data_IF_839065640836
#
_entry.id   IF_839065640836
#
_cell.length_a   1.000
_cell.length_b   1.000
_cell.length_c   1.000
_cell.angle_alpha   90.00
_cell.angle_beta   90.00
_cell.angle_gamma   90.00
#
_symmetry.space_group_name_H-M   'P 1'
#
loop_
_entity.id
_entity.type
_entity.pdbx_description
1 polymer ?
#
# COMPACT_ATOMS: atom_id res chain seq x y z
N UNK A 1 31.23 -0.62 0.09
CA UNK A 1 29.83 -1.27 0.32
C UNK A 1 29.26 -1.28 -2.01
N UNK A 2 29.28 -2.36 -1.99
CA UNK A 2 28.64 -1.85 -3.44
C UNK A 2 27.38 -1.12 -3.67
N UNK A 3 27.09 -0.05 -4.50
CA UNK A 3 26.64 0.79 -4.83
C UNK A 3 25.80 0.64 -6.31
N UNK A 4 24.45 0.80 -6.42
CA UNK A 4 23.61 0.45 -7.35
C UNK A 4 23.03 2.27 -8.14
N UNK A 5 23.02 2.57 -8.96
CA UNK A 5 22.60 3.84 -9.56
C UNK A 5 21.29 3.43 -9.53
N UNK A 6 20.42 4.42 -8.92
CA UNK A 6 18.61 4.35 -8.48
C UNK A 6 18.59 5.20 -9.51
N UNK A 7 18.00 4.67 -10.92
CA UNK A 7 17.50 5.85 -11.79
C UNK A 7 16.01 6.39 -11.82
N UNK A 8 16.18 7.65 -11.97
CA UNK A 8 14.84 8.20 -11.45
C UNK A 8 14.30 8.51 -9.53
N UNK A 9 15.73 8.61 -9.38
CA UNK A 9 15.12 8.91 -7.60
C UNK A 9 14.48 9.71 -7.69
N UNK A 10 13.69 10.39 -6.88
CA UNK A 10 13.31 11.37 -5.91
C UNK A 10 13.58 12.41 -5.46
N UNK A 11 13.29 13.47 -5.60
CA UNK A 11 14.37 14.84 -5.10
C UNK A 11 13.17 14.63 -3.80
N UNK A 12 13.54 15.98 -2.97
CA UNK A 12 13.27 16.06 -1.52
C UNK A 12 11.90 16.95 -2.01
N UNK A 13 11.56 17.67 -2.68
CA UNK A 13 10.24 18.26 -2.78
C UNK A 13 9.04 16.72 -2.91
N UNK A 14 9.49 16.10 -4.11
CA UNK A 14 8.64 15.08 -4.27
C UNK A 14 8.74 14.41 -3.55
N UNK A 15 9.74 13.94 -2.71
CA UNK A 15 9.14 12.69 -1.42
C UNK A 15 8.15 14.01 -0.56
N UNK A 16 8.62 15.42 0.08
CA UNK A 16 7.69 15.66 0.76
C UNK A 16 5.89 15.75 0.14
N UNK A 17 6.17 15.62 -0.84
CA UNK A 17 4.67 15.85 -1.81
C UNK A 17 4.50 14.06 -1.67
N UNK A 18 4.77 12.83 -1.70
CA UNK A 18 4.46 12.10 -1.80
C UNK A 18 3.73 11.37 -0.11
N UNK A 19 5.08 11.96 0.66
CA UNK A 19 4.87 11.50 1.95
C UNK A 19 3.26 12.46 2.55
N UNK A 20 3.55 13.75 2.47
CA UNK A 20 2.07 14.18 3.05
C UNK A 20 1.12 14.66 2.57
N UNK A 21 1.08 14.39 1.23
CA UNK A 21 -0.13 14.62 0.73
C UNK A 21 -1.14 13.27 -0.11
N UNK A 22 -0.22 12.10 -0.36
CA UNK A 22 -0.39 11.12 -0.98
C UNK A 22 -1.93 10.27 -0.07
N UNK A 23 -2.22 10.53 1.27
CA UNK A 23 -3.41 10.04 1.72
C UNK A 23 -4.57 10.98 1.08
N UNK A 24 -4.43 12.06 1.05
CA UNK A 24 -5.29 13.30 0.56
C UNK A 24 -5.84 12.85 -0.42
N UNK A 25 -5.13 12.63 -1.79
CA UNK A 25 -5.23 12.55 -2.65
C UNK A 25 -6.42 10.85 -3.08
N UNK A 26 -6.09 9.25 -2.89
CA UNK A 26 -5.95 8.09 -2.85
C UNK A 26 -7.44 7.66 -2.68
N UNK A 27 -8.38 8.27 -1.46
CA UNK A 27 -9.50 7.69 -1.29
C UNK A 27 -9.64 8.60 0.25
N UNK A 28 -11.15 9.50 -0.04
CA UNK A 28 -12.27 10.01 0.62
C UNK A 28 -13.26 9.32 -0.08
N UNK A 29 -13.60 8.32 -0.05
CA UNK A 29 -15.21 7.52 -0.61
C UNK A 29 -15.54 8.19 1.21
N UNK A 30 -16.42 9.21 0.98
CA UNK A 30 -17.48 9.47 1.95
C UNK A 30 -18.17 8.32 2.96
N UNK A 31 -17.75 7.62 3.77
CA UNK A 31 -18.45 6.65 4.33
C UNK A 31 -20.58 6.49 3.82
N UNK A 32 -20.87 7.86 4.45
CA UNK A 32 -22.28 7.82 4.37
C UNK A 32 -23.00 7.30 2.68
N UNK A 33 -21.77 8.13 1.37
CA UNK A 33 -22.57 7.84 0.14
C UNK A 33 -21.98 6.25 -0.02
N UNK A 34 -21.05 5.42 0.20
CA UNK A 34 -20.64 4.21 0.30
C UNK A 34 -22.04 3.69 1.28
N UNK A 35 -22.22 3.73 2.17
CA UNK A 35 -23.73 2.89 2.99
C UNK A 35 -24.75 3.31 1.98
N UNK A 36 -25.01 4.61 1.67
CA UNK A 36 -26.19 4.28 0.89
C UNK A 36 -26.01 4.08 -0.32
N UNK A 37 -25.17 3.76 -1.19
CA UNK A 37 -25.11 2.83 -2.42
C UNK A 37 -25.20 1.71 -2.04
N UNK A 38 -25.01 1.06 -0.86
CA UNK A 38 -25.16 -0.71 -0.47
C UNK A 38 -26.67 -0.58 -0.29
N UNK A 39 -27.09 -0.01 0.63
CA UNK A 39 -28.21 0.45 0.98
C UNK A 39 -28.98 -0.05 -0.44
N UNK A 40 -28.62 1.15 -1.00
CA UNK A 40 -30.11 0.99 -2.59
C UNK A 40 -29.42 -0.05 -3.42
N UNK A 41 -28.68 -0.92 -3.26
CA UNK A 41 -28.21 -2.01 -4.20
C UNK A 41 -29.09 -3.24 -3.69
N UNK A 42 -29.12 -3.38 -2.09
CA UNK A 42 -30.02 -4.10 -1.61
C UNK A 42 -31.67 -4.32 -1.53
N UNK A 43 -31.66 -3.10 -1.86
CA UNK A 43 -33.43 -2.21 -1.79
C UNK A 43 -33.56 -2.84 -3.10
N UNK A 44 -32.91 -2.23 -4.21
CA UNK A 44 -33.34 -2.82 -5.63
C UNK A 44 -33.01 -4.29 -5.78
N UNK A 45 -32.20 -5.09 -5.26
CA UNK A 45 -32.61 -6.55 -5.35
C UNK A 45 -34.03 -7.20 -4.74
N UNK A 46 -33.86 -6.71 -3.26
CA UNK A 46 -35.28 -6.50 -3.03
C UNK A 46 -36.46 -6.70 -3.42
N UNK A 47 -36.36 -5.57 -3.97
CA UNK A 47 -37.64 -5.24 -5.12
C UNK A 47 -37.47 -6.18 -5.88
N UNK A 48 -36.44 -6.71 -7.05
CA UNK A 48 -36.34 -7.85 -7.71
C UNK A 48 -36.96 -9.10 -7.56
N UNK A 49 -36.51 -9.31 -6.33
CA UNK A 49 -36.78 -10.51 -5.34
C UNK A 49 -38.33 -10.46 -5.59
N UNK A 50 -38.75 -9.67 -4.80
CA UNK A 50 -40.33 -9.53 -4.25
C UNK A 50 -40.72 -9.81 -5.55
N UNK A 51 -40.92 -9.19 -6.93
CA UNK A 51 -41.30 -8.79 -8.30
C UNK A 51 -41.75 -10.47 -8.18
N UNK A 52 -40.47 -11.35 -8.64
CA UNK A 52 -40.65 -12.68 -8.44
C UNK A 52 -41.19 -13.81 -8.28
N UNK A 53 -41.07 -13.42 -6.27
CA UNK A 53 -42.08 -14.26 -5.82
C UNK A 53 -43.52 -13.90 -5.96
N UNK A 54 -44.29 -12.56 -5.99
CA UNK A 54 -45.22 -12.27 -6.61
C UNK A 54 -45.97 -12.10 -7.43
N UNK A 55 -44.80 -12.72 -8.93
CA UNK A 55 -45.45 -12.83 -9.83
C UNK A 55 -46.07 -11.76 -11.07
N UNK A 56 -45.49 -10.38 -10.20
CA UNK A 56 -45.37 -9.35 -10.10
C UNK A 56 -44.63 -8.65 -11.56
N UNK A 57 -44.49 -8.76 -13.00
CA UNK A 57 -43.52 -8.25 -13.92
C UNK A 57 -43.09 -6.92 -13.75
N UNK A 58 -43.95 -6.25 -13.00
CA UNK A 58 -43.79 -4.29 -13.09
C UNK A 58 -42.81 -4.34 -11.79
N UNK A 59 -42.43 -5.02 -10.91
CA UNK A 59 -41.89 -5.10 -9.71
C UNK A 59 -40.53 -5.82 -10.34
N UNK A 60 -40.64 -6.77 -10.83
CA UNK A 60 -39.54 -7.50 -11.39
C UNK A 60 -38.77 -6.50 -12.17
N UNK A 61 -39.14 -6.03 -13.26
CA UNK A 61 -38.26 -5.50 -14.36
C UNK A 61 -37.45 -3.83 -13.58
N UNK A 62 -38.85 -3.51 -12.95
CA UNK A 62 -38.25 -2.10 -12.05
C UNK A 62 -37.08 -2.67 -11.38
N UNK A 63 -37.25 -3.38 -10.84
CA UNK A 63 -36.15 -3.85 -9.66
C UNK A 63 -35.00 -4.13 -10.47
N UNK A 64 -35.31 -4.46 -11.30
CA UNK A 64 -33.80 -5.05 -12.01
C UNK A 64 -33.43 -3.77 -13.05
N UNK A 65 -34.35 -3.49 -13.73
CA UNK A 65 -33.36 -2.03 -13.95
C UNK A 65 -32.54 -1.08 -13.52
N UNK A 66 -33.80 -0.52 -12.29
CA UNK A 66 -32.40 0.20 -11.40
C UNK A 66 -31.71 -0.48 -10.43
N UNK A 67 -31.52 -1.97 -10.40
CA UNK A 67 -30.50 -2.67 -9.97
C UNK A 67 -29.34 -1.94 -11.04
N UNK A 68 -29.31 -2.40 -12.63
CA UNK A 68 -28.70 -2.34 -13.60
C UNK A 68 -27.88 -0.86 -13.39
N UNK A 69 -28.47 -0.16 -12.97
CA UNK A 69 -28.48 1.43 -13.26
C UNK A 69 -27.40 1.77 -12.11
N UNK A 70 -28.01 1.16 -11.21
CA UNK A 70 -27.20 1.84 -9.67
C UNK A 70 -25.55 1.18 -9.75
N UNK A 71 -25.78 -0.24 -10.21
CA UNK A 71 -24.51 -1.25 -10.49
C UNK A 71 -23.55 -0.20 -11.48
N UNK A 72 -24.43 0.45 -12.65
CA UNK A 72 -23.45 1.07 -13.65
C UNK A 72 -23.28 2.59 -13.16
N UNK A 73 -23.95 3.29 -12.35
CA UNK A 73 -23.48 4.03 -11.54
C UNK A 73 -22.04 4.31 -10.83
N UNK A 74 -22.11 3.54 -10.21
CA UNK A 74 -21.51 2.77 -8.85
C UNK A 74 -19.94 2.49 -9.59
N UNK A 75 -19.79 1.72 -10.92
CA UNK A 75 -18.73 1.41 -11.31
C UNK A 75 -18.25 2.53 -12.04
N UNK A 76 -18.84 3.58 -12.87
CA UNK A 76 -18.23 5.01 -12.93
C UNK A 76 -17.81 6.02 -12.52
N UNK A 77 -18.53 6.09 -11.25
CA UNK A 77 -18.47 6.94 -10.22
C UNK A 77 -17.02 6.35 -9.81
N UNK A 78 -16.48 5.45 -9.52
CA UNK A 78 -15.44 4.43 -9.09
C UNK A 78 -14.37 4.83 -9.99
N UNK A 79 -14.64 4.51 -11.26
CA UNK A 79 -13.45 4.39 -12.45
C UNK A 79 -13.59 6.22 -12.75
N UNK A 80 -14.03 6.53 -12.67
CA UNK A 80 -14.00 8.50 -12.89
C UNK A 80 -13.09 8.58 -12.08
N UNK A 81 -13.19 8.83 -10.74
CA UNK A 81 -12.58 8.97 -9.16
C UNK A 81 -11.53 8.56 -9.15
N UNK A 82 -10.89 7.51 -9.63
CA UNK A 82 -9.81 6.63 -9.36
C UNK A 82 -8.70 7.23 -10.84
N UNK A 83 -9.33 7.15 -11.69
CA UNK A 83 -8.32 8.23 -12.98
C UNK A 83 -8.63 10.00 -12.85
N UNK A 84 -9.70 10.29 -12.41
CA UNK A 84 -9.50 11.95 -11.50
C UNK A 84 -7.91 11.78 -10.42
N UNK A 85 -8.32 10.76 -9.76
CA UNK A 85 -6.99 11.07 -8.33
C UNK A 85 -5.54 10.61 -8.94
N UNK A 86 -5.35 9.90 -10.32
CA UNK A 86 -4.39 9.36 -10.74
C UNK A 86 -3.93 10.70 -11.79
N UNK A 87 -4.55 11.58 -12.38
CA UNK A 87 -3.87 12.32 -13.06
C UNK A 87 -3.65 13.56 -11.94
N UNK A 88 -4.80 13.69 -11.17
CA UNK A 88 -3.76 14.70 -10.23
C UNK A 88 -2.55 14.88 -9.45
N UNK A 89 -2.51 13.35 -9.19
CA UNK A 89 -1.26 12.81 -8.78
C UNK A 89 -0.18 13.22 -9.70
N UNK A 90 -0.35 12.88 -11.02
CA UNK A 90 0.62 12.83 -12.06
C UNK A 90 1.15 14.69 -12.08
N UNK A 91 -0.09 15.53 -11.97
CA UNK A 91 0.22 16.95 -11.99
C UNK A 91 0.60 16.97 -10.80
N UNK A 92 0.50 17.16 -9.67
CA UNK A 92 1.34 17.25 -8.90
C UNK A 92 2.93 16.79 -8.50
N UNK A 93 3.19 15.58 -9.24
CA UNK A 93 4.52 15.14 -9.27
C UNK A 93 5.45 15.61 -10.40
N UNK A 94 4.28 16.49 -11.70
CA UNK A 94 5.03 17.08 -13.07
C UNK A 94 5.49 18.45 -12.45
N UNK A 95 4.37 19.68 -11.26
CA UNK A 95 4.72 20.68 -10.70
C UNK A 95 6.10 20.33 -9.72
N UNK A 96 5.78 19.31 -9.07
CA UNK A 96 7.25 18.98 -8.51
C UNK A 96 8.26 18.75 -8.70
N UNK A 97 8.29 18.20 -10.10
CA UNK A 97 9.43 17.86 -10.79
C UNK A 97 10.15 19.47 -11.40
N UNK A 98 9.08 20.06 -11.68
CA UNK A 98 9.58 21.17 -12.42
C UNK A 98 10.02 22.37 -11.27
N UNK A 99 9.58 22.38 -10.44
CA UNK A 99 10.05 23.22 -9.35
C UNK A 99 11.23 22.77 -8.52
N UNK A 100 12.14 22.30 -9.33
CA UNK A 100 13.49 22.17 -8.34
C UNK A 100 14.28 23.30 -8.40
N UNK A 101 13.76 24.54 -8.80
CA UNK A 101 14.48 25.72 -9.05
C UNK A 101 14.34 26.74 -7.45
N UNK A 102 15.19 26.60 -7.04
CA UNK A 102 15.72 26.84 -5.56
C UNK A 102 14.18 27.66 -4.49
N UNK A 103 14.20 27.13 -3.89
CA UNK A 103 13.53 28.00 -2.48
C UNK A 103 14.25 27.15 -1.31
N UNK A 104 16.08 27.90 -1.27
CA UNK A 104 16.14 27.03 0.01
C UNK A 104 15.67 28.31 1.32
N UNK A 105 14.35 27.77 2.22
CA UNK A 105 14.27 28.63 3.24
C UNK A 105 14.53 27.53 4.18
N UNK A 106 15.49 28.37 4.87
CA UNK A 106 16.07 27.79 6.57
C UNK A 106 14.82 27.11 6.98
N UNK A 107 14.25 26.60 6.53
CA UNK A 107 13.62 25.34 7.61
C UNK A 107 13.92 24.22 7.76
N UNK A 108 13.54 23.79 8.94
CA UNK A 108 14.71 22.49 9.24
C UNK A 108 13.74 21.20 8.16
N UNK A 109 15.14 20.21 7.89
CA UNK A 109 14.36 19.23 7.22
C UNK A 109 13.34 18.11 7.82
N UNK A 110 11.96 18.29 6.92
CA UNK A 110 10.90 16.98 7.71
C UNK A 110 11.48 16.13 7.90
N UNK A 111 12.71 15.52 7.28
CA UNK A 111 12.84 14.15 7.35
C UNK A 111 14.23 13.55 7.88
N UNK A 112 14.89 14.65 8.00
CA UNK A 112 16.43 14.62 9.12
C UNK A 112 16.24 13.18 10.43
N UNK A 113 14.88 13.21 10.76
CA UNK A 113 14.66 11.61 11.32
C UNK A 113 14.74 11.03 10.96
N UNK A 114 14.69 10.61 9.63
CA UNK A 114 14.22 9.48 8.27
C UNK A 114 14.74 8.85 7.80
N UNK A 115 14.93 7.68 7.40
CA UNK A 115 15.11 6.63 6.78
C UNK A 115 14.31 6.72 5.51
N UNK A 116 15.21 6.60 4.06
CA UNK A 116 14.66 5.92 2.78
C UNK A 116 15.03 5.29 2.56
N UNK A 117 14.31 3.93 2.06
CA UNK A 117 14.99 2.34 2.07
C UNK A 117 14.12 2.39 0.27
N UNK A 118 15.26 2.56 -0.87
CA UNK A 118 14.79 2.38 -1.95
C UNK A 118 14.62 0.89 -2.73
N UNK A 119 13.88 0.13 -3.66
CA UNK A 119 13.57 -1.01 -4.23
C UNK A 119 13.83 -0.53 -5.59
N UNK A 120 14.44 -0.87 -6.28
CA UNK A 120 14.13 -0.54 -7.90
C UNK A 120 13.54 -1.64 -8.56
N UNK A 121 12.25 -1.33 -9.28
CA UNK A 121 11.57 -1.96 -9.48
C UNK A 121 11.88 -2.74 -11.17
N UNK A 122 13.32 -2.48 -11.40
CA UNK A 122 13.13 -2.52 -13.21
C UNK A 122 14.31 -3.78 -13.41
N UNK A 123 14.76 -4.13 -12.18
CA UNK A 123 15.78 -5.51 -11.88
C UNK A 123 14.91 -6.62 -11.67
N UNK A 124 13.58 -6.70 -12.07
CA UNK A 124 12.49 -7.43 -11.76
C UNK A 124 12.88 -9.61 -11.97
N UNK A 125 14.07 -9.68 -13.14
CA UNK A 125 14.95 -10.12 -13.82
C UNK A 125 15.03 -11.39 -13.15
N UNK A 126 15.73 -11.56 -11.43
CA UNK A 126 16.57 -11.75 -10.58
C UNK A 126 15.26 -12.16 -9.72
N UNK A 127 14.97 -12.59 -8.69
CA UNK A 127 14.33 -13.44 -7.72
C UNK A 127 15.03 -12.46 -6.45
N UNK A 128 15.79 -11.41 -6.69
CA UNK A 128 16.71 -10.81 -5.57
C UNK A 128 16.61 -9.37 -6.10
N UNK A 129 16.05 -8.58 -5.04
CA UNK A 129 15.70 -7.09 -4.97
C UNK A 129 16.75 -6.41 -3.96
N UNK A 130 17.38 -5.45 -4.66
CA UNK A 130 18.42 -4.94 -4.06
C UNK A 130 17.44 -3.71 -2.93
N UNK A 131 17.79 -3.67 -1.75
CA UNK A 131 17.23 -2.17 -1.20
C UNK A 131 18.21 -1.53 -0.88
N UNK A 132 18.20 -0.22 -1.31
CA UNK A 132 19.68 0.72 -1.08
C UNK A 132 18.76 2.10 -0.37
N UNK A 133 20.07 2.27 0.19
CA UNK A 133 19.53 4.06 0.55
C UNK A 133 19.42 4.97 -0.18
N UNK A 134 19.50 6.23 0.27
CA UNK A 134 19.01 7.50 -0.53
C UNK A 134 20.64 7.36 -1.63
N UNK A 135 21.92 7.46 -0.89
CA UNK A 135 23.42 7.08 -1.74
C UNK A 135 23.59 6.32 -2.93
N UNK A 136 22.54 5.20 -2.94
CA UNK A 136 22.66 3.81 -3.82
C UNK A 136 23.59 3.03 -3.18
N UNK A 137 23.31 3.35 -1.64
CA UNK A 137 24.07 2.35 -1.15
C UNK A 137 23.36 0.66 -0.45
N UNK A 138 23.96 -0.60 -1.27
CA UNK A 138 23.04 -1.52 -0.61
C UNK A 138 23.03 -1.79 0.66
N UNK A 139 21.96 -1.96 1.31
CA UNK A 139 21.67 -1.93 3.14
C UNK A 139 21.17 -3.61 2.96
N UNK A 140 20.22 -3.55 1.87
CA UNK A 140 19.55 -5.40 2.10
C UNK A 140 19.35 -6.00 0.71
N UNK A 141 19.29 -7.23 0.47
CA UNK A 141 18.52 -7.90 -0.40
C UNK A 141 17.10 -8.45 0.07
N UNK A 142 16.33 -8.52 -0.69
CA UNK A 142 14.90 -9.50 -0.45
C UNK A 142 14.68 -9.94 -1.28
N UNK A 143 15.07 -11.62 -0.69
CA UNK A 143 15.53 -12.81 -1.99
C UNK A 143 14.10 -13.67 -1.87
N UNK A 144 13.38 -14.11 -3.28
CA UNK A 144 12.51 -14.43 -3.49
C UNK A 144 12.69 -16.08 -3.48
N UNK A 145 12.80 -16.84 -2.85
CA UNK A 145 13.06 -18.76 -3.01
C UNK A 145 11.80 -19.28 -3.20
N UNK A 146 10.53 -19.30 -2.99
CA UNK A 146 9.34 -19.78 -3.55
C UNK A 146 8.09 -19.11 -3.86
N UNK A 147 8.21 -18.66 -5.23
CA UNK A 147 6.91 -18.28 -5.71
C UNK A 147 6.06 -17.13 -4.90
N UNK A 148 6.19 -15.71 -3.84
CA UNK A 148 5.63 -15.65 -3.25
C UNK A 148 5.53 -16.06 -1.85
N UNK A 149 6.04 -17.60 -1.21
CA UNK A 149 5.63 -18.02 0.11
C UNK A 149 6.77 -18.09 0.71
N UNK A 150 8.24 -17.93 0.58
CA UNK A 150 9.35 -17.62 1.47
C UNK A 150 10.09 -16.87 0.83
N UNK A 151 10.49 -15.89 1.43
CA UNK A 151 11.48 -14.77 1.39
C UNK A 151 12.39 -14.61 2.10
N UNK A 152 13.79 -14.28 1.88
CA UNK A 152 14.83 -14.15 2.63
C UNK A 152 15.30 -12.73 2.48
N UNK A 153 15.43 -12.02 3.87
CA UNK A 153 16.30 -11.00 3.86
C UNK A 153 17.72 -11.24 4.09
N UNK A 154 18.33 -10.61 2.95
CA UNK A 154 19.70 -10.69 3.19
C UNK A 154 20.63 -9.22 4.00
N UNK A 155 21.25 -9.40 4.73
CA UNK A 155 22.79 -8.04 4.66
C UNK A 155 23.46 -7.70 3.43
N UNK A 156 23.87 -6.70 3.42
CA UNK A 156 24.82 -5.76 2.70
C UNK A 156 25.54 -7.03 1.95
N UNK A 157 26.31 -8.16 3.18
CA UNK A 157 27.16 -8.91 2.50
C UNK A 157 26.84 -10.35 2.16
N UNK A 158 25.05 -10.40 2.22
CA UNK A 158 24.46 -11.21 0.77
C UNK A 158 24.28 -12.60 2.01
N UNK A 159 24.98 -12.22 3.80
CA UNK A 159 24.29 -13.38 4.56
C UNK A 159 22.68 -13.24 5.05
N UNK A 160 22.36 -14.49 5.26
CA UNK A 160 20.82 -14.44 5.59
C UNK A 160 20.42 -13.92 6.83
N UNK A 161 19.65 -12.84 6.95
CA UNK A 161 19.30 -12.14 8.70
C UNK A 161 17.88 -12.83 8.85
N UNK A 162 17.18 -12.60 8.09
CA UNK A 162 15.54 -12.84 8.38
C UNK A 162 15.21 -13.61 7.61
N UNK A 163 14.03 -14.62 8.15
CA UNK A 163 13.31 -15.55 6.98
C UNK A 163 12.03 -14.98 7.03
N UNK A 164 11.18 -14.63 5.75
CA UNK A 164 9.79 -14.31 6.06
C UNK A 164 8.98 -15.44 5.39
N UNK A 165 8.13 -16.30 5.79
CA UNK A 165 6.59 -17.18 5.72
C UNK A 165 5.68 -16.19 5.17
N UNK A 166 5.24 -16.33 3.61
CA UNK A 166 4.14 -15.99 3.32
C UNK A 166 3.14 -16.61 3.60
N UNK A 167 1.70 -16.34 3.75
CA UNK A 167 0.63 -17.17 3.43
C UNK A 167 -0.67 -16.61 3.33
N UNK A 168 -1.01 -16.61 1.73
CA UNK A 168 -2.43 -16.18 1.67
C UNK A 168 -3.44 -16.33 2.47
N UNK A 169 -3.90 -14.97 2.72
CA UNK A 169 -5.49 -14.95 3.94
C UNK A 169 -6.58 -15.13 3.10
N UNK A 170 -7.15 -16.43 3.35
CA UNK A 170 -8.35 -16.84 3.08
C UNK A 170 -9.51 -16.16 2.73
N UNK A 171 -9.59 -15.08 3.40
CA UNK A 171 -11.06 -14.39 3.10
C UNK A 171 -10.78 -13.38 1.90
N UNK A 172 -9.56 -12.91 1.82
CA UNK A 172 -9.25 -11.68 0.98
C UNK A 172 -8.99 -11.76 -0.92
N UNK A 173 -9.72 -13.29 -0.67
CA UNK A 173 -9.50 -13.29 -2.71
C UNK A 173 -10.86 -12.23 -2.90
N UNK A 174 -11.73 -12.36 -2.09
CA UNK A 174 -13.21 -11.46 -2.58
C UNK A 174 -13.01 -10.06 -2.78
N UNK A 175 -12.16 -9.41 -2.35
CA UNK A 175 -12.29 -7.91 -2.47
C UNK A 175 -11.06 -7.34 -2.54
N UNK A 176 -9.74 -7.77 -2.84
CA UNK A 176 -8.82 -7.40 -4.01
C UNK A 176 -8.02 -7.89 -5.32
N UNK A 177 -7.72 -6.98 -5.82
CA UNK A 177 -7.06 -7.76 -7.25
C UNK A 177 -5.82 -8.61 -6.62
N UNK A 178 -4.99 -8.45 -5.71
CA UNK A 178 -3.59 -9.15 -5.00
C UNK A 178 -4.20 -9.78 -3.78
N UNK A 179 -4.09 -11.05 -3.72
CA UNK A 179 -4.71 -11.33 -2.62
C UNK A 179 -3.52 -11.14 -1.41
N UNK A 180 -4.18 -10.82 -0.24
CA UNK A 180 -3.53 -10.03 0.70
C UNK A 180 -2.32 -11.33 1.44
N UNK A 181 -1.08 -11.00 1.52
CA UNK A 181 -0.59 -12.04 2.16
C UNK A 181 -0.55 -11.56 3.83
N UNK A 182 -0.24 -12.93 4.78
CA UNK A 182 -0.06 -13.13 5.93
C UNK A 182 1.25 -13.15 5.99
N UNK A 183 2.41 -12.01 6.28
CA UNK A 183 3.77 -12.65 6.44
C UNK A 183 3.85 -12.67 8.16
N UNK A 184 4.97 -13.66 8.08
CA UNK A 184 5.66 -14.19 9.52
C UNK A 184 7.06 -14.07 9.46
N UNK A 185 8.19 -13.07 10.11
CA UNK A 185 8.85 -12.96 10.06
C UNK A 185 10.06 -13.00 11.33
N UNK A 186 10.95 -14.51 11.02
CA UNK A 186 11.68 -15.03 11.59
C UNK A 186 13.24 -14.07 11.79
N UNK A 187 13.72 -14.49 12.87
CA UNK A 187 15.23 -13.81 13.02
C UNK A 187 15.65 -15.45 13.64
N UNK A 188 16.83 -16.00 13.64
CA UNK A 188 17.28 -17.35 14.01
C UNK A 188 16.17 -18.00 14.58
N UNK A 189 15.26 -18.65 14.08
CA UNK A 189 13.44 -19.52 14.05
C UNK A 189 13.02 -18.82 15.08
N UNK A 190 13.23 -17.59 15.52
CA UNK A 190 11.99 -16.81 16.01
C UNK A 190 11.20 -15.92 15.43
N UNK A 191 10.05 -15.86 15.69
CA UNK A 191 9.23 -15.26 15.56
C UNK A 191 9.15 -13.59 16.09
N UNK A 192 9.71 -13.06 15.05
CA UNK A 192 9.96 -11.59 15.94
C UNK A 192 9.27 -10.20 15.26
N UNK A 193 8.02 -10.82 13.93
CA UNK A 193 6.96 -10.05 13.67
C UNK A 193 6.14 -10.27 12.75
N UNK A 194 5.21 -10.13 12.78
CA UNK A 194 3.98 -10.40 12.04
C UNK A 194 3.46 -9.69 11.33
N UNK A 195 3.27 -9.87 10.32
CA UNK A 195 2.17 -9.02 9.08
C UNK A 195 0.61 -9.35 8.93
N UNK A 196 -0.53 -9.03 9.26
CA UNK A 196 -2.18 -9.74 9.06
C UNK A 196 -2.43 -8.50 8.09
N UNK A 197 -3.28 -8.82 6.88
CA UNK A 197 -4.19 -8.04 6.17
C UNK A 197 -5.30 -7.50 7.34
N UNK A 198 -5.63 -6.80 6.97
CA UNK A 198 -7.13 -6.33 7.73
C UNK A 198 -8.40 -5.95 6.89
N UNK A 199 -9.06 -6.05 6.99
CA UNK A 199 -10.59 -6.06 6.79
C UNK A 199 -10.39 -3.98 6.49
N UNK A 200 -10.57 -3.28 4.97
CA UNK A 200 -10.74 -2.24 5.19
C UNK A 200 -11.25 -1.95 3.72
N UNK A 201 -12.07 -0.82 3.70
CA UNK A 201 -13.58 -0.35 3.17
C UNK A 201 -12.63 0.41 1.95
N UNK A 202 -11.46 0.68 2.67
CA UNK A 202 -10.89 2.26 1.68
C UNK A 202 -9.26 1.66 1.57
N UNK A 203 -9.44 0.64 1.35
CA UNK A 203 -7.53 -0.05 0.45
C UNK A 203 -7.51 -0.89 0.98
N UNK A 204 -5.77 -0.65 0.90
CA UNK A 204 -5.14 -2.28 1.54
C UNK A 204 -5.04 -1.57 3.36
N UNK A 205 -5.32 -2.50 3.75
CA UNK A 205 -4.99 -2.10 5.34
C UNK A 205 -4.08 -4.16 6.08
N UNK A 206 -3.10 -3.35 6.83
CA UNK A 206 -2.46 -4.50 7.60
C UNK A 206 -2.44 -3.51 9.00
N UNK A 207 -2.20 -5.28 9.71
CA UNK A 207 -1.56 -5.03 10.88
C UNK A 207 -0.64 -5.59 11.19
N UNK A 208 0.73 -4.60 11.56
CA UNK A 208 2.52 -5.05 11.90
C UNK A 208 2.31 -5.37 13.70
N UNK A 209 3.13 -6.27 14.07
CA UNK A 209 2.67 -7.04 15.25
C UNK A 209 4.21 -7.11 15.57
N UNK A 210 4.94 -6.59 16.26
CA UNK A 210 6.18 -6.97 16.79
C UNK A 210 6.21 -7.80 18.03
N UNK A 211 7.47 -7.77 17.77
CA UNK A 211 7.24 -9.29 19.45
C UNK A 211 8.58 -8.97 20.09
N UNK A 212 9.60 -8.40 19.82
CA UNK A 212 11.26 -8.47 20.10
C UNK A 212 11.35 -7.40 19.39
N UNK A 213 12.37 -5.97 20.15
CA UNK A 213 12.63 -6.38 21.78
C UNK A 213 11.11 -5.65 22.48
N UNK A 214 10.32 -4.90 21.91
CA UNK A 214 9.33 -4.14 22.48
C UNK A 214 8.08 -4.61 21.62
N UNK A 215 7.21 -5.36 22.73
CA UNK A 215 5.93 -5.48 21.83
C UNK A 215 5.18 -4.35 21.25
N UNK A 216 4.97 -3.57 19.88
CA UNK A 216 4.56 -2.88 19.32
C UNK A 216 3.45 -3.41 18.22
N UNK A 217 2.40 -2.79 17.98
CA UNK A 217 1.43 -2.71 16.80
C UNK A 217 1.25 -1.46 15.90
N UNK A 218 1.87 -1.52 15.01
CA UNK A 218 1.46 -0.27 13.69
C UNK A 218 0.53 -1.03 13.05
N UNK A 219 -0.36 0.15 12.53
CA UNK A 219 -1.61 0.27 11.68
C UNK A 219 -0.78 0.74 10.40
N UNK A 220 -1.41 0.01 9.46
CA UNK A 220 -1.08 0.30 8.00
C UNK A 220 -2.46 0.43 7.57
N UNK A 221 -2.33 1.95 6.54
CA UNK A 221 -4.11 2.06 5.91
C UNK A 221 -3.54 3.17 4.95
N UNK A 222 -3.47 2.45 3.84
CA UNK A 222 -3.12 3.00 2.14
C UNK A 222 -1.92 2.58 2.41
N UNK A 223 -1.19 3.27 2.04
CA UNK A 223 0.27 3.80 1.70
C UNK A 223 0.78 4.05 3.16
N UNK A 224 0.33 5.09 4.23
CA UNK A 224 0.48 5.06 5.46
C UNK A 224 1.06 4.04 6.72
N UNK A 225 2.16 4.10 7.35
CA UNK A 225 2.13 3.19 8.27
C UNK A 225 2.04 4.23 9.80
N UNK A 226 1.10 3.77 10.73
CA UNK A 226 0.65 4.69 12.29
C UNK A 226 0.82 3.80 13.76
N UNK A 227 1.95 4.18 14.32
CA UNK A 227 1.46 3.92 15.73
C UNK A 227 0.93 5.01 16.23
N UNK A 228 -0.58 4.60 17.17
CA UNK A 228 -0.82 5.12 17.77
C UNK A 228 -1.57 6.52 17.79
N UNK A 229 -1.78 6.34 16.19
CA UNK A 229 -2.52 7.39 15.26
C UNK A 229 -1.53 8.51 14.69
N UNK A 230 -0.27 8.14 15.20
CA UNK A 230 0.77 9.46 14.54
C UNK A 230 1.35 8.64 13.16
N UNK A 231 1.25 9.50 12.47
CA UNK A 231 2.06 8.54 11.03
C UNK A 231 3.84 8.78 10.94
N UNK A 232 4.26 7.60 11.12
CA UNK A 232 5.64 7.03 11.63
C UNK A 232 6.46 6.72 10.30
N UNK A 233 5.79 6.49 9.32
CA UNK A 233 6.28 5.85 8.13
C UNK A 233 5.44 6.15 6.32
N UNK A 234 6.02 5.60 5.67
CA UNK A 234 4.96 5.72 4.48
C UNK A 234 5.75 4.55 3.41
N UNK A 235 4.68 4.11 2.49
CA UNK A 235 5.43 3.21 1.15
C UNK A 235 4.90 3.76 0.27
N UNK A 236 5.37 3.97 -0.71
CA UNK A 236 4.92 4.72 -2.01
C UNK A 236 5.94 4.41 -3.16
N UNK A 237 5.17 4.25 -4.33
CA UNK A 237 5.53 4.04 -5.97
C UNK A 237 5.40 5.35 -6.33
N UNK A 238 6.77 5.63 -7.01
CA UNK A 238 7.10 6.80 -7.83
C UNK A 238 7.81 6.08 -8.93
N UNK A 239 7.19 6.41 -10.59
CA UNK A 239 7.89 5.59 -11.55
C UNK A 239 8.41 4.39 -11.09
N UNK A 240 9.46 4.07 -11.36
CA UNK A 240 10.14 2.66 -11.49
C UNK A 240 10.86 1.88 -9.94
N UNK A 241 10.04 2.92 -9.09
CA UNK A 241 10.93 2.47 -7.83
C UNK A 241 10.02 2.69 -6.73
N UNK A 242 10.06 1.73 -5.74
CA UNK A 242 9.14 1.31 -4.80
C UNK A 242 10.19 2.19 -3.19
N UNK A 243 9.21 2.62 -2.70
CA UNK A 243 10.44 3.56 -1.71
C UNK A 243 9.16 3.17 -0.24
N UNK A 244 9.84 2.97 0.88
CA UNK A 244 9.80 2.91 1.91
C UNK A 244 10.16 4.27 2.98
N UNK A 245 9.29 5.38 3.32
CA UNK A 245 9.64 6.40 4.05
C UNK A 245 9.51 6.16 5.59
N UNK A 246 10.52 6.14 6.22
CA UNK A 246 10.13 5.47 7.84
C UNK A 246 11.01 6.60 9.27
N UNK A 247 10.45 7.17 9.70
CA UNK A 247 11.03 7.30 11.07
C UNK A 247 12.08 6.59 11.93
N UNK A 248 13.23 7.15 11.91
CA UNK A 248 14.48 6.25 12.36
C UNK A 248 14.52 5.14 13.53
N UNK A 249 13.11 6.05 14.52
CA UNK A 249 13.02 5.33 15.94
C UNK A 249 11.91 4.33 16.02
N UNK A 250 11.01 4.39 14.24
CA UNK A 250 10.31 3.17 14.45
C UNK A 250 10.25 2.31 13.25
N UNK A 251 11.90 2.43 12.47
CA UNK A 251 12.34 1.59 11.76
C UNK A 251 12.67 -0.29 12.11
N UNK A 252 12.06 -0.95 12.00
CA UNK A 252 11.56 -2.33 12.12
C UNK A 252 11.56 -3.57 10.79
N UNK A 253 11.57 -4.42 11.35
CA UNK A 253 11.42 -5.63 9.98
C UNK A 253 10.43 -6.01 9.59
N UNK A 254 9.14 -5.56 10.75
CA UNK A 254 8.32 -6.02 10.20
C UNK A 254 7.38 -5.03 8.82
N UNK A 255 7.90 -3.58 9.44
CA UNK A 255 8.06 -2.70 8.56
C UNK A 255 8.56 -2.66 6.92
N UNK A 256 10.02 -3.19 6.98
CA UNK A 256 10.79 -3.57 6.01
C UNK A 256 10.12 -4.83 5.28
N UNK A 257 9.10 -5.96 5.95
CA UNK A 257 8.58 -7.03 5.06
C UNK A 257 7.47 -6.65 4.38
N UNK A 258 6.81 -5.34 4.62
CA UNK A 258 5.53 -4.61 3.69
C UNK A 258 6.30 -3.95 2.28
N UNK A 259 7.69 -4.05 1.88
CA UNK A 259 8.00 -4.12 0.43
C UNK A 259 7.50 -5.23 -0.49
N UNK A 260 7.40 -6.49 0.58
CA UNK A 260 6.81 -7.64 -0.24
C UNK A 260 5.65 -7.68 -0.15
N UNK A 261 4.83 -7.32 0.77
CA UNK A 261 3.37 -7.27 0.31
C UNK A 261 2.65 -6.27 -0.15
N UNK A 262 3.53 -5.32 -0.68
CA UNK A 262 3.24 -3.76 -1.73
C UNK A 262 3.28 -4.20 -2.94
N UNK A 263 4.63 -5.00 -3.16
CA UNK A 263 4.46 -5.22 -4.96
C UNK A 263 5.06 -6.21 -5.17
N UNK A 264 5.89 -6.90 -4.46
CA UNK A 264 7.00 -7.94 -4.88
C UNK A 264 6.02 -9.50 -4.90
#
# INVERSE_FOLDING_TARGET
MPRIEVDDCISDYERAVCYFTLPHLIFHLNPIILFTYFVSVIFAFLVTFMGLIFLNPYLSYGGTIALVIIILYGIIAITGKTLLNELRWREYLAEAHGSTSQVSLDLPDPFEDHELYIVPLKERQTHLYPCVNREGEIIYFIEEKEKGRHWIIKDSLEKDVYTIHAKHALFSIVFTSKAPLILKVYHDDKLVAQVKPRFSFFGSSYLITLFEPQAKIYWVLQSGIFLQRELVGRIYQVRKNLYLDVQKPHFNLGILSLLISSQL
#
